data_IF_558008688885
#
_entry.id   IF_558008688885
#
_cell.length_a   1.000
_cell.length_b   1.000
_cell.length_c   1.000
_cell.angle_alpha   90.00
_cell.angle_beta   90.00
_cell.angle_gamma   90.00
#
_symmetry.space_group_name_H-M   'P 1'
#
loop_
_entity.id
_entity.type
_entity.pdbx_description
1 polymer ?
#
# COMPACT_ATOMS: atom_id res chain seq x y z
N UNK A 1 50.09 -5.83 -62.54
CA UNK A 1 49.64 -4.31 -62.45
C UNK A 1 48.42 -4.25 -61.72
N UNK A 2 48.72 -3.82 -60.43
CA UNK A 2 48.07 -3.36 -59.92
C UNK A 2 46.76 -3.84 -59.18
N UNK A 3 46.40 -4.56 -58.22
CA UNK A 3 44.77 -5.07 -57.43
C UNK A 3 45.10 -3.61 -56.77
N UNK A 4 43.91 -2.99 -56.58
CA UNK A 4 43.42 -2.19 -55.72
C UNK A 4 42.33 -3.08 -54.72
N UNK A 5 43.01 -3.09 -53.62
CA UNK A 5 42.52 -3.51 -52.04
C UNK A 5 41.30 -2.43 -51.61
N UNK A 6 39.84 -2.49 -51.31
CA UNK A 6 39.28 -1.96 -51.55
C UNK A 6 38.67 -2.46 -49.90
N UNK A 7 39.56 -1.84 -48.60
CA UNK A 7 39.40 -1.90 -47.93
C UNK A 7 37.97 -1.36 -47.03
N UNK A 8 36.45 -2.26 -46.65
CA UNK A 8 35.41 -1.78 -46.23
C UNK A 8 35.34 -1.77 -45.32
N UNK A 9 35.36 -0.22 -44.15
CA UNK A 9 35.41 -0.03 -42.84
C UNK A 9 34.17 0.00 -42.58
N UNK A 10 33.39 -0.95 -41.72
CA UNK A 10 32.50 -0.88 -40.97
C UNK A 10 32.48 -0.31 -39.60
N UNK A 11 31.75 1.00 -40.19
CA UNK A 11 31.88 1.85 -38.96
C UNK A 11 30.21 1.16 -38.16
N UNK A 12 31.05 0.42 -36.70
CA UNK A 12 29.69 -0.24 -36.18
C UNK A 12 29.37 0.94 -34.92
N UNK A 13 28.61 1.50 -35.42
CA UNK A 13 27.40 2.46 -34.23
C UNK A 13 26.68 1.44 -33.65
N UNK A 14 28.17 1.72 -32.00
CA UNK A 14 27.84 1.80 -31.01
C UNK A 14 26.73 2.28 -30.32
N UNK A 15 25.83 2.16 -30.48
CA UNK A 15 24.66 2.31 -29.44
C UNK A 15 25.05 2.53 -28.33
N UNK A 16 25.33 3.40 -27.84
CA UNK A 16 25.53 4.14 -26.35
C UNK A 16 24.52 4.19 -25.43
N UNK A 17 23.64 2.91 -24.97
CA UNK A 17 22.98 2.51 -24.22
C UNK A 17 23.28 3.16 -22.93
N UNK A 18 22.47 4.57 -22.41
CA UNK A 18 22.59 5.25 -21.23
C UNK A 18 22.89 4.96 -20.16
N UNK A 19 24.13 4.52 -19.53
CA UNK A 19 24.28 4.23 -18.60
C UNK A 19 23.60 4.20 -17.77
N UNK A 20 23.26 3.23 -16.61
CA UNK A 20 22.42 3.03 -15.60
C UNK A 20 22.34 3.54 -14.30
N UNK A 21 23.63 4.32 -14.05
CA UNK A 21 24.01 4.93 -13.32
C UNK A 21 23.56 7.01 -13.62
N UNK A 22 23.43 6.82 -14.85
CA UNK A 22 22.46 8.35 -15.07
C UNK A 22 21.00 8.40 -14.71
N UNK A 23 19.94 6.87 -15.37
CA UNK A 23 19.11 6.94 -14.37
C UNK A 23 18.97 7.16 -13.01
N UNK A 24 19.88 6.65 -12.32
CA UNK A 24 19.96 6.32 -10.65
C UNK A 24 20.25 8.12 -10.18
N UNK A 25 20.73 8.74 -11.19
CA UNK A 25 21.26 10.44 -10.61
C UNK A 25 19.87 11.35 -11.11
N UNK A 26 19.32 11.01 -12.52
CA UNK A 26 17.70 11.41 -12.23
C UNK A 26 16.69 10.73 -11.10
N UNK A 27 16.86 9.72 -10.91
CA UNK A 27 16.11 9.41 -9.85
C UNK A 27 16.04 10.09 -8.72
N UNK A 28 17.84 10.31 -8.28
CA UNK A 28 17.82 11.37 -7.11
C UNK A 28 17.55 12.68 -7.25
N UNK A 29 17.74 13.51 -8.23
CA UNK A 29 17.66 14.38 -8.67
C UNK A 29 15.68 14.80 -8.95
N UNK A 30 14.95 13.72 -8.74
CA UNK A 30 13.75 14.03 -8.69
C UNK A 30 13.20 13.65 -7.48
N UNK A 31 13.98 13.65 -6.15
CA UNK A 31 13.63 13.18 -4.96
C UNK A 31 13.60 14.78 -4.27
N UNK A 32 14.20 15.66 -4.37
CA UNK A 32 14.25 17.23 -3.89
C UNK A 32 12.60 17.70 -4.42
N UNK A 33 12.43 17.49 -5.42
CA UNK A 33 10.94 18.19 -5.77
C UNK A 33 10.05 17.58 -5.58
N UNK A 34 9.46 16.30 -5.21
CA UNK A 34 8.70 15.60 -3.77
C UNK A 34 8.83 15.93 -2.76
N UNK A 35 9.85 16.40 -1.98
CA UNK A 35 9.93 16.73 -0.76
C UNK A 35 9.51 18.09 -0.71
N UNK A 36 9.11 19.12 -1.61
CA UNK A 36 9.24 20.79 -1.94
C UNK A 36 8.02 20.99 -2.14
N UNK A 37 6.92 19.76 -2.21
CA UNK A 37 5.64 19.77 -2.05
C UNK A 37 4.90 19.20 -0.36
N UNK A 38 6.18 18.94 0.45
CA UNK A 38 5.26 18.66 1.98
C UNK A 38 5.64 20.14 2.53
N UNK A 39 6.34 20.66 2.47
CA UNK A 39 6.20 22.44 3.28
C UNK A 39 5.43 23.16 2.71
N UNK A 40 4.54 22.58 2.96
CA UNK A 40 3.07 23.85 2.83
C UNK A 40 3.33 24.43 4.62
N UNK A 41 3.77 25.96 4.72
CA UNK A 41 3.66 26.40 5.84
C UNK A 41 2.42 25.48 7.12
N UNK A 42 2.87 24.96 7.90
CA UNK A 42 1.90 24.69 8.85
C UNK A 42 1.28 25.74 9.53
N UNK A 43 0.50 26.23 9.59
CA UNK A 43 -0.34 27.37 9.75
C UNK A 43 0.10 27.49 11.22
N UNK A 44 0.82 28.97 11.58
CA UNK A 44 1.20 29.45 12.66
C UNK A 44 0.24 29.79 13.44
N UNK A 45 -0.73 28.87 14.39
CA UNK A 45 -1.83 30.02 15.15
C UNK A 45 -1.45 30.79 16.04
N UNK A 46 -1.23 31.90 15.34
CA UNK A 46 -0.74 32.75 17.12
C UNK A 46 -2.08 32.96 17.55
N UNK A 47 -1.48 32.55 18.44
CA UNK A 47 -2.70 33.05 19.97
C UNK A 47 -2.44 34.41 19.76
N UNK A 48 -3.41 35.23 18.87
CA UNK A 48 -3.84 36.49 19.56
C UNK A 48 -4.89 36.54 20.62
N UNK A 49 -4.59 36.56 21.78
CA UNK A 49 -5.58 36.85 22.58
C UNK A 49 -6.10 38.25 22.43
N UNK A 50 -6.94 38.37 21.54
CA UNK A 50 -7.95 39.54 21.37
C UNK A 50 -8.86 39.29 22.39
N UNK A 51 -9.25 40.07 23.16
CA UNK A 51 -10.39 40.60 24.01
C UNK A 51 -11.40 41.11 22.91
N UNK A 52 -12.23 40.56 22.35
CA UNK A 52 -13.17 41.16 21.23
C UNK A 52 -14.05 39.56 21.44
N UNK A 53 -15.53 40.30 22.17
CA UNK A 53 -16.53 39.33 22.13
C UNK A 53 -16.94 39.70 20.55
N UNK A 54 -16.61 37.91 20.60
CA UNK A 54 -17.36 37.21 19.27
C UNK A 54 -18.67 37.22 19.17
N UNK A 55 -19.63 37.96 18.68
CA UNK A 55 -20.95 37.94 19.02
C UNK A 55 -21.37 36.69 17.57
N UNK A 56 -21.21 35.29 18.40
CA UNK A 56 -21.68 34.28 17.89
C UNK A 56 -23.39 34.22 17.72
N UNK A 57 -23.79 35.27 16.75
CA UNK A 57 -25.11 35.22 15.94
C UNK A 57 -24.59 33.56 15.54
N UNK A 58 -24.97 32.67 16.05
CA UNK A 58 -25.49 31.48 15.44
C UNK A 58 -26.16 31.25 14.89
N UNK A 59 -25.96 31.93 13.79
CA UNK A 59 -27.22 31.53 12.32
C UNK A 59 -26.67 29.81 11.83
N UNK A 60 -27.40 29.19 11.80
CA UNK A 60 -27.25 27.57 11.50
C UNK A 60 -26.23 27.97 9.92
N UNK A 61 -25.27 26.76 9.49
CA UNK A 61 -25.01 27.04 8.22
C UNK A 61 -26.04 27.02 7.70
N UNK A 62 -26.15 27.60 5.97
CA UNK A 62 -26.81 27.21 5.16
C UNK A 62 -26.21 26.45 4.01
N UNK A 63 -25.23 26.14 4.39
CA UNK A 63 -24.26 24.72 3.13
C UNK A 63 -23.90 23.38 4.43
N UNK A 64 -24.25 22.40 3.37
CA UNK A 64 -23.81 20.94 4.25
C UNK A 64 -23.32 20.30 3.04
N UNK A 65 -22.09 19.61 3.55
CA UNK A 65 -21.24 19.10 2.84
C UNK A 65 -21.52 17.35 3.20
N UNK A 66 -21.62 17.10 1.96
CA UNK A 66 -21.92 14.98 1.74
C UNK A 66 -20.66 14.27 1.78
N UNK A 67 -20.56 13.85 3.01
CA UNK A 67 -19.30 12.68 2.85
C UNK A 67 -20.00 11.11 2.94
N UNK A 68 -19.72 10.50 1.73
CA UNK A 68 -19.76 9.03 2.18
C UNK A 68 -19.03 8.33 2.47
N UNK A 69 -19.96 7.70 3.67
CA UNK A 69 -18.87 6.90 4.64
C UNK A 69 -19.56 5.32 4.05
N UNK A 70 -18.79 4.47 3.07
CA UNK A 70 -19.45 3.01 2.45
C UNK A 70 -18.39 2.22 2.34
N UNK A 71 -19.12 1.10 2.28
CA UNK A 71 -17.64 -0.28 2.26
C UNK A 71 -16.93 -0.44 3.39
N UNK A 72 -15.53 -1.02 3.48
CA UNK A 72 -14.70 -1.05 4.66
C UNK A 72 -14.39 0.05 4.78
N UNK A 73 -14.23 0.58 6.23
CA UNK A 73 -13.69 1.70 6.76
C UNK A 73 -12.43 1.27 7.01
N UNK A 74 -11.42 1.83 6.48
CA UNK A 74 -9.95 2.18 5.83
C UNK A 74 -9.51 3.75 6.12
N UNK A 75 -7.77 3.57 6.42
CA UNK A 75 -7.11 4.85 6.58
C UNK A 75 -7.27 5.53 5.43
N UNK A 76 -7.61 5.70 4.35
CA UNK A 76 -7.54 6.28 2.94
C UNK A 76 -9.31 6.55 3.17
N UNK A 77 -10.09 6.00 4.01
CA UNK A 77 -11.17 6.79 4.19
C UNK A 77 -11.36 7.74 5.29
N UNK A 78 -10.67 7.82 6.45
CA UNK A 78 -10.40 8.14 7.50
C UNK A 78 -9.64 9.66 6.79
N UNK A 79 -8.75 9.78 5.63
CA UNK A 79 -8.07 11.03 5.19
C UNK A 79 -8.75 11.35 4.33
N UNK A 80 -10.26 10.34 3.51
CA UNK A 80 -11.00 11.17 2.88
C UNK A 80 -12.07 12.30 3.75
N UNK A 81 -12.59 11.50 4.71
CA UNK A 81 -13.12 12.48 5.78
C UNK A 81 -12.63 13.39 6.23
N UNK A 82 -11.31 13.74 6.75
CA UNK A 82 -10.62 14.37 7.30
C UNK A 82 -10.07 15.64 6.29
N UNK A 83 -10.15 15.53 5.17
CA UNK A 83 -10.86 16.43 4.04
C UNK A 83 -11.45 17.32 3.91
N UNK A 84 -12.87 16.34 4.05
CA UNK A 84 -14.18 17.06 3.36
C UNK A 84 -14.53 17.79 5.26
N UNK A 85 -14.17 17.69 6.14
CA UNK A 85 -14.68 18.07 7.55
C UNK A 85 -13.87 19.43 7.18
N UNK A 86 -12.68 19.72 7.42
CA UNK A 86 -11.51 20.58 6.86
C UNK A 86 -11.52 21.39 5.84
N UNK A 87 -12.31 20.93 4.63
CA UNK A 87 -12.76 21.91 3.56
C UNK A 87 -14.29 22.57 4.37
N UNK A 88 -15.04 21.94 5.11
CA UNK A 88 -15.96 22.49 5.48
C UNK A 88 -15.99 23.52 6.08
N UNK A 89 -15.06 23.09 7.28
CA UNK A 89 -14.51 23.99 8.41
C UNK A 89 -14.39 25.40 7.56
N UNK A 90 -13.67 25.38 6.70
CA UNK A 90 -12.79 26.32 6.18
C UNK A 90 -13.61 27.65 5.41
N UNK A 91 -14.85 27.17 5.04
CA UNK A 91 -16.40 27.79 4.73
C UNK A 91 -17.04 27.77 6.05
N UNK A 92 -17.09 27.16 6.96
CA UNK A 92 -18.46 27.62 7.57
C UNK A 92 -19.66 26.58 7.55
N UNK A 93 -19.44 25.71 6.43
CA UNK A 93 -20.59 24.72 5.95
C UNK A 93 -20.67 23.54 7.01
N UNK A 94 -21.70 23.28 7.50
CA UNK A 94 -21.65 21.73 8.29
C UNK A 94 -21.22 20.23 7.37
N UNK A 95 -21.24 19.35 8.05
CA UNK A 95 -20.85 17.98 7.56
C UNK A 95 -21.80 16.98 7.64
N UNK A 96 -22.28 16.58 6.76
CA UNK A 96 -23.31 14.70 6.49
C UNK A 96 -22.54 14.17 6.18
N UNK A 97 -22.47 13.38 7.27
CA UNK A 97 -22.24 11.41 6.59
C UNK A 97 -23.14 10.28 6.38
N UNK A 98 -23.31 10.72 5.31
CA UNK A 98 -24.44 9.13 4.62
C UNK A 98 -23.21 8.11 4.75
N UNK A 99 -24.00 7.13 5.82
CA UNK A 99 -23.73 6.34 6.42
C UNK A 99 -23.69 4.86 5.89
N UNK A 100 -23.52 3.54 4.96
CA UNK A 100 -23.57 2.60 4.39
C UNK A 100 -23.06 1.32 4.68
N UNK A 101 -22.05 0.99 5.61
CA UNK A 101 -21.19 -0.07 6.60
C UNK A 101 -20.97 -1.04 7.01
N UNK A 102 -20.59 -2.20 6.71
CA UNK A 102 -20.20 -3.10 7.91
C UNK A 102 -19.40 -2.69 8.66
N UNK A 103 -18.31 -1.68 8.94
CA UNK A 103 -17.38 -1.96 9.44
C UNK A 103 -16.25 -1.60 9.08
N UNK A 104 -14.99 -2.04 9.46
CA UNK A 104 -13.64 -1.99 8.97
C UNK A 104 -12.32 -2.13 10.36
N UNK A 105 -11.33 -1.55 9.97
CA UNK A 105 -10.22 -1.27 11.03
C UNK A 105 -10.68 0.07 11.88
N UNK A 106 -10.33 -0.58 13.47
CA UNK A 106 -10.82 0.00 14.64
C UNK A 106 -10.19 1.42 14.34
N UNK A 107 -8.59 1.10 14.37
CA UNK A 107 -7.85 2.40 14.30
C UNK A 107 -8.30 3.58 13.08
N UNK A 108 -8.47 3.31 12.05
CA UNK A 108 -9.19 4.22 10.80
C UNK A 108 -10.81 4.62 11.60
N UNK A 109 -11.79 3.47 12.19
CA UNK A 109 -12.91 4.52 13.15
C UNK A 109 -12.33 5.23 13.99
N UNK A 110 -11.30 4.90 15.14
CA UNK A 110 -11.21 6.15 15.92
C UNK A 110 -10.29 7.21 14.85
N UNK A 111 -10.03 7.36 14.51
CA UNK A 111 -9.28 8.82 13.55
C UNK A 111 -10.39 9.24 13.30
N UNK A 112 -11.43 9.05 12.59
CA UNK A 112 -12.98 9.28 12.01
C UNK A 112 -13.52 9.81 13.31
N UNK A 113 -13.67 8.89 13.97
CA UNK A 113 -14.67 9.69 15.28
C UNK A 113 -13.83 10.82 15.87
N UNK A 114 -12.40 11.01 16.17
CA UNK A 114 -11.54 12.15 16.44
C UNK A 114 -12.02 12.97 15.74
N UNK A 115 -11.62 13.00 14.46
CA UNK A 115 -12.04 14.05 13.28
C UNK A 115 -13.22 14.87 13.19
N UNK A 116 -14.77 13.75 13.73
CA UNK A 116 -15.78 14.46 13.89
C UNK A 116 -15.84 15.22 15.27
N UNK A 117 -15.67 14.59 16.47
CA UNK A 117 -15.47 15.04 17.99
C UNK A 117 -14.41 16.31 17.77
N UNK A 118 -13.88 16.56 17.00
CA UNK A 118 -13.00 18.24 16.78
C UNK A 118 -13.57 19.12 15.81
N UNK A 119 -14.50 18.32 15.13
CA UNK A 119 -15.01 19.28 14.22
C UNK A 119 -15.49 20.53 14.84
N UNK A 120 -15.75 21.97 14.15
CA UNK A 120 -15.58 23.24 14.76
C UNK A 120 -17.05 23.84 14.16
N UNK A 121 -17.81 22.88 13.14
CA UNK A 121 -19.17 23.21 12.44
C UNK A 121 -19.83 21.44 12.98
N UNK A 122 -21.19 22.08 12.02
CA UNK A 122 -22.43 21.02 12.89
C UNK A 122 -21.75 19.82 12.33
N UNK A 123 -22.16 18.60 13.23
CA UNK A 123 -21.99 17.63 12.26
C UNK A 123 -23.61 16.27 12.01
N UNK A 124 -23.50 15.33 11.11
CA UNK A 124 -24.94 14.93 11.33
C UNK A 124 -24.40 13.35 10.55
N UNK A 125 -24.82 12.50 11.11
CA UNK A 125 -24.48 11.13 10.77
C UNK A 125 -26.11 10.67 10.39
N UNK A 126 -26.28 10.38 9.02
CA UNK A 126 -27.49 9.86 8.24
C UNK A 126 -27.25 8.59 8.29
N UNK A 127 -27.45 7.34 8.51
CA UNK A 127 -27.81 6.11 8.59
C UNK A 127 -28.58 5.96 7.23
N UNK A 128 -28.23 5.17 6.26
CA UNK A 128 -29.23 5.08 5.08
C UNK A 128 -29.29 3.52 5.01
N UNK A 129 -28.53 2.71 5.25
CA UNK A 129 -28.55 1.14 5.52
C UNK A 129 -28.04 0.73 6.96
N UNK A 130 -26.81 0.63 7.02
CA UNK A 130 -26.21 -0.36 8.15
C UNK A 130 -24.80 0.69 8.75
N UNK A 131 -24.84 1.37 9.82
CA UNK A 131 -23.81 1.47 10.41
C UNK A 131 -23.63 -0.04 11.80
N UNK A 132 -22.90 -0.78 11.56
CA UNK A 132 -22.38 -2.09 12.02
C UNK A 132 -20.91 -1.77 12.36
N UNK A 133 -20.60 -2.71 13.45
CA UNK A 133 -19.13 -2.77 14.11
C UNK A 133 -18.37 -0.66 14.13
N UNK A 134 -17.37 -1.03 13.34
CA UNK A 134 -16.27 0.94 13.20
C UNK A 134 -17.20 1.61 12.93
N UNK A 135 -18.74 1.26 11.90
CA UNK A 135 -19.33 2.20 11.65
C UNK A 135 -20.36 2.96 12.27
N UNK A 136 -20.92 2.15 13.36
CA UNK A 136 -21.79 2.18 14.61
C UNK A 136 -20.97 3.48 15.18
N UNK A 137 -19.76 3.62 15.89
CA UNK A 137 -18.69 4.37 16.94
C UNK A 137 -18.68 5.66 15.90
N UNK A 138 -18.54 5.60 13.88
CA UNK A 138 -18.87 6.84 13.56
C UNK A 138 -19.90 7.60 13.25
N UNK A 139 -21.16 6.68 13.60
CA UNK A 139 -22.01 7.42 13.50
C UNK A 139 -22.89 7.96 14.84
N UNK A 140 -22.44 7.55 15.73
CA UNK A 140 -22.38 7.84 16.91
C UNK A 140 -21.72 9.09 17.69
N UNK A 141 -20.58 9.36 16.60
CA UNK A 141 -19.44 10.58 17.12
C UNK A 141 -20.05 11.58 16.54
N UNK A 142 -21.02 11.67 15.80
CA UNK A 142 -21.94 13.08 15.17
C UNK A 142 -22.83 13.35 16.35
N UNK A 143 -22.64 14.95 16.19
CA UNK A 143 -23.71 16.13 17.21
C UNK A 143 -25.54 15.44 16.79
N UNK A 144 -25.95 14.80 15.50
CA UNK A 144 -26.68 14.40 15.00
C UNK A 144 -27.16 13.40 14.75
N UNK A 145 -27.42 12.20 15.02
CA UNK A 145 -27.70 11.12 14.23
C UNK A 145 -29.40 10.69 13.92
N UNK A 146 -29.12 10.77 12.72
CA UNK A 146 -30.71 10.63 11.90
C UNK A 146 -30.55 9.24 11.23
N UNK A 147 -31.36 8.10 11.51
CA UNK A 147 -31.45 7.20 10.91
C UNK A 147 -32.79 6.70 9.64
N UNK A 148 -32.05 5.84 8.39
CA UNK A 148 -33.55 5.99 7.35
C UNK A 148 -34.22 4.35 7.91
N UNK A 149 -35.69 4.60 7.42
CA UNK A 149 -36.57 3.35 7.89
C UNK A 149 -35.99 2.26 7.12
N UNK A 150 -35.53 1.17 7.75
CA UNK A 150 -34.91 -0.17 7.55
C UNK A 150 -33.55 -0.62 8.09
N UNK A 151 -33.05 0.59 8.22
CA UNK A 151 -31.30 0.53 9.04
C UNK A 151 -31.47 0.34 10.27
N UNK A 152 -30.44 -0.11 10.83
CA UNK A 152 -29.96 -0.51 11.44
C UNK A 152 -28.21 0.40 12.41
N UNK A 153 -28.10 -0.10 13.28
CA UNK A 153 -26.75 0.25 14.48
C UNK A 153 -26.04 -0.60 15.27
N UNK A 154 -25.10 -0.73 15.29
CA UNK A 154 -24.72 -1.61 16.24
C UNK A 154 -23.39 -3.16 16.13
N UNK A 155 -23.73 -4.38 16.70
CA UNK A 155 -22.76 -4.86 16.53
C UNK A 155 -20.96 -4.85 16.37
N UNK A 156 -20.76 -4.27 17.27
CA UNK A 156 -19.31 -3.66 17.28
C UNK A 156 -18.47 -4.95 18.08
N UNK A 157 -18.35 -6.12 18.27
CA UNK A 157 -17.24 -6.69 18.91
C UNK A 157 -15.73 -6.72 18.22
N UNK A 158 -15.03 -6.71 18.78
CA UNK A 158 -13.77 -6.55 17.96
C UNK A 158 -13.08 -8.00 17.92
N UNK A 159 -12.43 -7.81 16.52
CA UNK A 159 -11.45 -8.97 16.11
C UNK A 159 -10.01 -8.56 16.02
N UNK A 160 -9.18 -9.35 17.07
CA UNK A 160 -9.67 -10.97 17.66
C UNK A 160 -10.28 -10.34 18.79
N UNK A 161 -10.95 -10.82 19.47
CA UNK A 161 -11.93 -11.00 20.67
C UNK A 161 -10.82 -12.06 21.70
N UNK A 162 -10.09 -10.56 22.56
CA UNK A 162 -9.34 -10.66 23.55
C UNK A 162 -9.79 -9.78 24.60
N UNK A 163 -9.55 -10.07 26.01
CA UNK A 163 -10.14 -9.13 27.57
C UNK A 163 -9.59 -7.70 26.99
N UNK A 164 -8.05 -7.92 26.49
CA UNK A 164 -7.83 -6.28 26.21
C UNK A 164 -8.43 -5.45 25.07
N UNK A 165 -8.52 -6.08 23.78
CA UNK A 165 -9.23 -5.39 22.85
C UNK A 165 -10.77 -5.11 23.20
N UNK A 166 -11.09 -6.10 23.81
CA UNK A 166 -13.20 -5.53 24.44
C UNK A 166 -12.96 -4.74 25.32
N UNK A 167 -12.37 -4.78 26.17
CA UNK A 167 -11.58 -3.73 27.12
C UNK A 167 -11.81 -2.35 26.84
N UNK A 168 -10.74 -1.91 25.71
CA UNK A 168 -10.35 -0.88 25.08
C UNK A 168 -11.30 -0.47 23.90
N UNK A 169 -12.16 -1.13 22.93
CA UNK A 169 -13.01 -0.87 22.19
C UNK A 169 -14.28 -0.41 22.69
N UNK A 170 -15.06 -0.75 23.95
CA UNK A 170 -15.98 -0.82 24.95
C UNK A 170 -15.73 0.29 25.77
N UNK A 171 -14.54 0.64 26.17
CA UNK A 171 -14.46 2.16 26.52
C UNK A 171 -14.47 3.19 25.67
N UNK A 172 -14.04 3.14 24.38
CA UNK A 172 -14.38 4.14 22.81
C UNK A 172 -15.47 4.08 22.77
N UNK A 173 -16.43 3.41 22.68
CA UNK A 173 -17.88 3.21 22.34
C UNK A 173 -18.53 4.02 23.84
N UNK A 174 -18.01 3.55 24.41
CA UNK A 174 -18.81 4.64 25.98
C UNK A 174 -18.50 5.93 26.22
N UNK A 175 -17.03 6.03 25.83
CA UNK A 175 -16.82 7.39 25.73
C UNK A 175 -17.72 8.48 24.71
N UNK A 176 -17.60 8.20 23.62
CA UNK A 176 -17.98 8.55 22.61
C UNK A 176 -19.84 9.16 22.37
N UNK A 177 -20.39 7.93 23.12
CA UNK A 177 -21.52 7.66 23.44
C UNK A 177 -22.03 9.23 24.32
N UNK A 178 -20.89 9.07 25.60
CA UNK A 178 -21.03 9.87 26.73
C UNK A 178 -20.26 11.75 25.95
N UNK A 179 -19.71 11.91 25.30
CA UNK A 179 -19.64 12.92 24.59
C UNK A 179 -20.51 13.60 24.10
N UNK A 180 -21.49 12.57 23.57
CA UNK A 180 -22.27 13.01 22.64
C UNK A 180 -24.02 12.95 23.28
N UNK A 181 -23.78 12.70 24.93
CA UNK A 181 -25.18 12.99 25.20
C UNK A 181 -25.39 11.46 25.34
N UNK A 182 -25.37 10.50 24.27
CA UNK A 182 -25.82 9.19 24.34
C UNK A 182 -26.10 8.25 25.41
N UNK A 183 -26.85 7.68 25.30
CA UNK A 183 -27.22 6.36 26.55
C UNK A 183 -25.52 5.36 26.08
N UNK A 184 -24.82 5.29 26.97
CA UNK A 184 -23.40 4.86 27.02
C UNK A 184 -23.00 3.53 27.55
N UNK A 185 -24.47 2.59 28.07
CA UNK A 185 -24.78 1.14 28.05
C UNK A 185 -25.38 0.55 26.93
N UNK A 186 -26.27 1.57 26.39
CA UNK A 186 -26.40 1.02 25.11
C UNK A 186 -25.37 1.07 24.07
N UNK A 187 -24.31 1.84 23.68
CA UNK A 187 -23.11 2.21 23.10
C UNK A 187 -22.25 0.61 23.72
N UNK A 188 -22.22 0.13 25.10
CA UNK A 188 -21.20 -0.71 25.61
C UNK A 188 -21.76 -1.96 24.96
N UNK A 189 -23.15 -2.33 25.05
CA UNK A 189 -23.89 -3.75 24.24
C UNK A 189 -23.37 -3.83 23.33
N UNK A 190 -23.48 -2.71 22.20
CA UNK A 190 -22.68 -3.46 20.90
C UNK A 190 -21.90 -3.70 20.76
N UNK A 191 -21.04 -3.64 21.80
CA UNK A 191 -19.39 -4.13 21.67
C UNK A 191 -19.30 -5.61 22.64
N UNK A 192 -20.03 -5.54 23.55
CA UNK A 192 -19.99 -6.39 25.03
C UNK A 192 -21.09 -7.61 24.94
N UNK A 193 -20.81 -8.72 24.24
CA UNK A 193 -21.90 -9.02 24.74
C UNK A 193 -22.46 -10.52 26.18
N UNK A 194 -21.64 -9.67 27.02
CA UNK A 194 -22.23 -9.93 28.38
C UNK A 194 -22.90 -9.12 28.77
N UNK A 195 -23.60 -8.01 28.19
CA UNK A 195 -24.19 -7.14 28.98
C UNK A 195 -25.57 -7.34 28.67
N UNK A 196 -26.19 -7.43 29.13
CA UNK A 196 -27.74 -7.89 29.11
C UNK A 196 -28.55 -6.03 29.69
N UNK A 197 -29.38 -6.16 28.91
CA UNK A 197 -30.26 -4.62 28.74
C UNK A 197 -31.76 -5.22 28.77
N UNK A 198 -32.54 -5.01 29.86
CA UNK A 198 -33.95 -5.85 29.72
C UNK A 198 -34.86 -5.16 29.07
N UNK A 199 -35.65 -6.04 27.86
CA UNK A 199 -36.38 -5.55 27.01
C UNK A 199 -35.47 -4.87 25.51
N UNK A 200 -34.36 -5.50 25.41
CA UNK A 200 -33.53 -4.58 24.52
C UNK A 200 -32.53 -5.99 23.98
N UNK A 201 -32.00 -6.18 24.82
CA UNK A 201 -31.12 -7.58 24.40
C UNK A 201 -30.18 -8.19 25.86
N UNK A 202 -30.46 -9.72 25.55
CA UNK A 202 -30.11 -10.52 26.30
C UNK A 202 -28.52 -11.27 26.68
N UNK A 203 -28.24 -11.61 28.00
CA UNK A 203 -26.85 -11.61 27.93
C UNK A 203 -26.48 -12.64 26.99
N UNK A 204 -25.14 -12.76 26.42
CA UNK A 204 -24.56 -13.60 25.39
C UNK A 204 -25.21 -13.29 24.06
N UNK A 205 -25.55 -12.27 23.84
CA UNK A 205 -25.84 -11.28 22.35
C UNK A 205 -25.40 -10.10 22.30
N UNK A 206 -25.02 -9.56 21.02
CA UNK A 206 -24.27 -8.25 20.79
C UNK A 206 -25.99 -7.45 20.48
N UNK A 207 -25.27 -6.20 21.06
CA UNK A 207 -26.57 -5.39 20.91
C UNK A 207 -26.42 -5.06 18.64
N UNK A 208 -27.81 -5.25 18.33
CA UNK A 208 -27.93 -4.43 17.14
C UNK A 208 -29.69 -3.65 17.08
N UNK A 209 -29.74 -2.29 17.34
CA UNK A 209 -30.63 -1.80 17.06
C UNK A 209 -31.45 -1.05 15.65
N UNK A 210 -32.46 -1.71 15.30
CA UNK A 210 -33.50 -0.98 14.24
C UNK A 210 -33.63 0.26 14.39
N UNK A 211 -33.37 1.38 13.38
CA UNK A 211 -34.00 2.64 13.17
C UNK A 211 -35.22 2.90 14.58
N UNK A 212 -36.10 2.25 14.82
CA UNK A 212 -37.27 2.38 15.84
C UNK A 212 -36.99 2.19 17.10
N UNK A 213 -36.35 1.17 17.01
CA UNK A 213 -35.58 1.19 18.31
C UNK A 213 -34.65 1.83 19.00
N UNK A 214 -33.88 2.88 18.05
CA UNK A 214 -32.87 3.35 18.37
C UNK A 214 -33.29 4.81 18.74
N UNK A 215 -34.26 4.75 17.66
CA UNK A 215 -35.70 6.36 18.00
C UNK A 215 -35.91 6.25 19.67
N UNK A 216 -36.98 4.73 19.85
CA UNK A 216 -37.53 4.88 21.02
C UNK A 216 -36.88 4.71 22.18
N UNK A 217 -35.50 4.41 21.70
CA UNK A 217 -34.62 4.43 22.85
C UNK A 217 -33.56 5.93 23.63
N UNK A 218 -34.18 7.10 22.50
CA UNK A 218 -33.35 8.06 22.31
C UNK A 218 -31.71 8.05 21.87
N UNK A 219 -31.45 7.28 20.96
CA UNK A 219 -30.14 6.87 20.76
C UNK A 219 -29.85 7.17 19.67
N UNK A 220 -30.91 7.05 18.94
CA UNK A 220 -30.82 8.23 17.54
C UNK A 220 -31.89 9.50 17.26
N UNK A 221 -31.36 10.43 17.37
CA UNK A 221 -32.65 11.51 17.48
C UNK A 221 -33.49 12.00 16.58
N UNK A 222 -33.09 11.54 15.49
CA UNK A 222 -34.66 11.44 13.85
C UNK A 222 -34.36 9.99 13.07
N UNK A 223 -35.83 9.88 12.77
CA UNK A 223 -35.71 9.48 12.02
C UNK A 223 -36.00 9.74 10.59
N UNK A 224 -35.21 9.34 9.40
CA UNK A 224 -35.19 10.75 8.22
C UNK A 224 -35.31 9.26 6.87
N UNK A 225 -36.01 9.69 5.96
CA UNK A 225 -35.99 9.01 4.34
C UNK A 225 -35.07 9.53 3.42
N UNK A 226 -33.99 10.49 3.82
CA UNK A 226 -32.82 10.80 3.25
C UNK A 226 -32.17 11.33 3.84
N UNK A 227 -30.92 12.07 2.93
CA UNK A 227 -29.97 13.13 3.50
C UNK A 227 -31.01 14.74 3.75
N UNK A 228 -31.75 14.90 3.12
CA UNK A 228 -32.38 16.10 2.96
C UNK A 228 -33.21 15.92 4.36
N UNK A 229 -33.82 15.77 4.92
CA UNK A 229 -34.86 15.04 5.89
C UNK A 229 -33.86 15.54 7.17
N UNK A 230 -32.54 14.58 6.73
CA UNK A 230 -31.80 14.46 8.27
C UNK A 230 -31.17 15.74 8.50
N UNK A 231 -30.46 16.73 6.94
CA UNK A 231 -30.46 17.83 7.60
C UNK A 231 -31.35 18.87 8.12
N UNK A 232 -32.49 18.76 7.48
CA UNK A 232 -33.75 19.41 8.58
C UNK A 232 -33.88 19.08 9.83
N UNK A 233 -33.86 18.03 10.29
CA UNK A 233 -34.23 17.33 11.65
C UNK A 233 -32.95 18.12 12.36
N UNK A 234 -32.08 18.07 11.92
CA UNK A 234 -30.96 18.84 12.56
C UNK A 234 -31.17 20.53 12.54
N UNK A 235 -32.09 21.00 12.19
CA UNK A 235 -32.56 22.45 12.76
C UNK A 235 -31.60 23.21 10.84
N UNK A 236 -31.53 22.48 9.99
CA UNK A 236 -30.65 23.40 9.23
C UNK A 236 -31.48 22.80 7.94
N UNK A 237 -33.02 23.04 7.72
CA UNK A 237 -33.70 23.32 6.66
C UNK A 237 -33.70 24.61 5.88
N UNK A 238 -33.55 23.97 4.46
CA UNK A 238 -33.01 24.84 3.47
C UNK A 238 -31.74 24.62 3.14
N UNK A 239 -30.88 24.30 3.79
CA UNK A 239 -29.55 23.98 3.51
C UNK A 239 -29.03 23.48 1.88
N UNK A 240 -28.21 24.32 1.14
CA UNK A 240 -27.68 23.64 0.19
C UNK A 240 -26.98 22.48 0.45
N UNK A 241 -27.50 21.08 -0.29
CA UNK A 241 -26.41 19.96 -0.42
C UNK A 241 -25.07 20.32 -1.13
N UNK A 242 -24.14 20.08 -0.74
CA UNK A 242 -22.51 20.03 -1.70
C UNK A 242 -22.06 18.72 -1.32
N UNK A 243 -22.04 17.95 -2.74
CA UNK A 243 -21.62 16.29 -2.66
C UNK A 243 -19.89 16.74 -2.86
N UNK A 244 -19.20 16.04 -1.66
CA UNK A 244 -17.85 16.13 -1.59
C UNK A 244 -16.99 14.47 -2.08
N UNK A 245 -17.13 14.37 -3.19
CA UNK A 245 -16.48 12.20 -3.38
C UNK A 245 -15.29 12.51 -3.32
N UNK A 246 -15.12 11.16 -3.31
CA UNK A 246 -13.65 10.97 -2.89
C UNK A 246 -13.33 10.83 -4.68
N UNK A 247 -11.74 11.73 -3.93
CA UNK A 247 -11.01 11.91 -5.52
C UNK A 247 -10.21 11.06 -6.07
N UNK A 248 -10.30 11.23 -7.15
CA UNK A 248 -9.61 9.60 -8.10
C UNK A 248 -8.65 8.96 -7.36
N UNK A 249 -7.02 10.06 -6.66
CA UNK A 249 -6.48 9.53 -5.92
C UNK A 249 -6.79 9.00 -4.80
N UNK A 250 -7.71 9.43 -4.08
CA UNK A 250 -8.13 8.29 -2.80
C UNK A 250 -8.66 7.50 -3.28
N UNK A 251 -9.33 7.54 -4.33
CA UNK A 251 -10.25 5.80 -4.84
C UNK A 251 -8.96 4.74 -4.75
N UNK A 252 -7.99 5.04 -5.49
CA UNK A 252 -6.50 4.43 -6.11
C UNK A 252 -6.30 4.19 -5.14
N UNK A 253 -5.77 5.01 -3.85
CA UNK A 253 -5.29 4.95 -2.86
C UNK A 253 -5.79 4.01 -2.14
N UNK A 254 -7.00 3.45 -2.01
CA UNK A 254 -8.10 2.85 -1.35
C UNK A 254 -8.35 1.47 -1.58
N UNK A 255 -7.85 0.94 -3.57
CA UNK A 255 -8.15 0.29 -3.86
C UNK A 255 -6.50 -0.26 -3.88
N UNK A 256 -5.30 0.23 -4.03
CA UNK A 256 -3.90 -0.69 -3.70
C UNK A 256 -3.59 -0.65 -2.82
N UNK A 257 -3.64 0.16 -1.85
CA UNK A 257 -3.95 -0.75 -0.29
C UNK A 257 -4.84 -1.42 0.20
N UNK A 258 -5.68 -2.36 -0.38
CA UNK A 258 -6.86 -3.14 -0.01
C UNK A 258 -5.85 -4.09 0.55
N UNK A 259 -6.28 -5.47 1.45
CA UNK A 259 -5.63 -6.14 1.54
C UNK A 259 -4.71 -7.64 0.58
N UNK A 260 -6.13 -7.84 -0.25
CA UNK A 260 -6.29 -8.65 -1.32
C UNK A 260 -5.43 -7.87 -2.41
N UNK A 261 -4.88 -6.75 -2.74
CA UNK A 261 -4.54 -5.93 -3.85
C UNK A 261 -2.56 -5.75 -3.59
N UNK A 262 -2.59 -5.32 -2.19
CA UNK A 262 -0.96 -4.88 -1.72
C UNK A 262 -0.45 -5.61 -1.82
N UNK A 263 -0.57 -7.03 -1.75
CA UNK A 263 0.09 -8.79 -2.06
C UNK A 263 0.13 -8.72 -3.26
N UNK A 264 -0.63 -8.69 -4.19
CA UNK A 264 -0.64 -8.35 -5.22
C UNK A 264 0.79 -8.07 -6.20
N UNK A 265 0.17 -6.28 -5.94
CA UNK A 265 1.05 -5.54 -6.53
C UNK A 265 2.98 -5.44 -6.11
N UNK A 266 3.13 -6.08 -4.81
CA UNK A 266 4.02 -6.86 -4.09
C UNK A 266 4.73 -7.87 -5.02
N UNK A 267 4.15 -8.57 -5.25
CA UNK A 267 4.62 -9.56 -6.06
C UNK A 267 5.17 -9.52 -7.18
N UNK A 268 4.07 -8.69 -8.05
CA UNK A 268 4.38 -8.06 -9.45
C UNK A 268 5.75 -7.40 -9.80
N UNK A 269 5.50 -6.50 -8.48
CA UNK A 269 6.78 -5.55 -8.06
C UNK A 269 8.28 -6.84 -8.21
N UNK A 270 8.33 -7.65 -7.81
CA UNK A 270 9.57 -8.62 -7.31
C UNK A 270 9.82 -9.30 -8.37
N UNK A 271 8.41 -10.03 -8.85
CA UNK A 271 8.82 -10.36 -10.24
C UNK A 271 9.92 -10.16 -11.58
N UNK A 272 9.08 -8.92 -11.66
CA UNK A 272 9.43 -7.88 -12.29
C UNK A 272 10.62 -7.20 -12.45
N UNK A 273 11.22 -6.60 -11.38
CA UNK A 273 12.80 -6.62 -11.12
C UNK A 273 13.46 -7.88 -10.75
N UNK A 274 13.19 -9.56 -10.48
CA UNK A 274 14.00 -10.24 -10.94
C UNK A 274 13.85 -10.75 -12.31
N UNK A 275 13.04 -10.76 -13.23
CA UNK A 275 13.16 -10.86 -14.40
C UNK A 275 13.90 -9.53 -15.28
N UNK A 276 13.75 -8.50 -14.30
CA UNK A 276 14.87 -7.23 -15.11
C UNK A 276 16.09 -7.74 -15.06
N UNK A 277 16.71 -7.75 -13.76
CA UNK A 277 18.12 -8.53 -13.16
C UNK A 277 18.59 -9.42 -14.49
N UNK A 278 17.75 -11.05 -15.04
CA UNK A 278 17.97 -11.40 -15.87
C UNK A 278 18.17 -11.22 -17.50
N UNK A 279 17.51 -9.68 -17.62
CA UNK A 279 17.23 -9.48 -18.53
C UNK A 279 18.57 -8.44 -19.59
N UNK A 280 18.82 -8.37 -20.75
CA UNK A 280 20.26 -7.77 -21.23
C UNK A 280 19.80 -6.45 -21.78
N UNK A 281 20.00 -5.55 -20.57
CA UNK A 281 19.26 -4.09 -20.38
C UNK A 281 17.99 -3.68 -19.43
N UNK A 282 17.56 -2.39 -19.65
CA UNK A 282 16.28 -2.07 -18.98
C UNK A 282 15.28 -2.20 -19.95
N UNK A 283 14.20 -2.89 -19.66
CA UNK A 283 13.35 -3.22 -20.54
C UNK A 283 11.59 -3.17 -20.24
N UNK A 284 10.48 -4.07 -20.62
CA UNK A 284 9.22 -3.79 -20.20
C UNK A 284 9.06 -4.20 -18.81
N UNK A 285 9.93 -5.63 -18.08
CA UNK A 285 9.96 -5.96 -16.94
C UNK A 285 10.30 -4.89 -15.69
N UNK A 286 11.13 -3.59 -16.09
CA UNK A 286 11.70 -3.10 -15.10
C UNK A 286 10.60 -1.95 -15.14
N UNK A 287 9.78 -1.71 -15.93
CA UNK A 287 8.69 -0.61 -15.99
C UNK A 287 7.62 -1.37 -15.35
N UNK A 288 7.16 -2.21 -15.61
CA UNK A 288 6.20 -2.40 -15.10
C UNK A 288 6.46 -2.65 -13.53
N UNK A 289 7.31 -3.22 -12.83
CA UNK A 289 8.03 -3.28 -11.75
C UNK A 289 8.08 -2.29 -11.17
N UNK A 290 8.85 -0.91 -11.76
CA UNK A 290 8.58 0.01 -11.25
C UNK A 290 7.57 0.98 -10.84
N UNK A 291 6.16 0.62 -11.81
CA UNK A 291 5.10 1.38 -11.80
C UNK A 291 4.02 0.12 -10.28
N UNK A 292 4.36 -0.91 -10.77
CA UNK A 292 4.01 -1.31 -9.32
C UNK A 292 4.11 -1.24 -7.78
N UNK A 293 5.36 -0.69 -8.32
CA UNK A 293 6.20 -0.36 -6.86
C UNK A 293 5.70 1.38 -6.02
N UNK A 294 5.47 1.69 -7.34
CA UNK A 294 4.77 3.40 -7.39
C UNK A 294 3.30 3.41 -6.70
N UNK A 295 2.67 2.17 -7.45
CA UNK A 295 0.99 2.25 -6.60
C UNK A 295 1.14 1.62 -5.61
N UNK A 296 2.29 0.78 -5.12
CA UNK A 296 2.01 0.49 -3.63
C UNK A 296 2.09 1.38 -2.55
N UNK A 297 3.90 1.56 -2.79
CA UNK A 297 4.35 2.91 -1.71
C UNK A 297 3.24 4.41 -1.71
N UNK A 298 3.43 4.73 -3.21
CA UNK A 298 2.42 6.00 -3.17
C UNK A 298 1.12 5.73 -2.87
N UNK A 299 0.45 4.53 -2.82
CA UNK A 299 -1.02 4.01 -2.67
C UNK A 299 -0.94 4.26 -0.81
N UNK A 300 0.02 3.92 -0.44
CA UNK A 300 0.05 3.79 1.23
C UNK A 300 0.10 4.92 1.57
N UNK A 301 1.63 5.99 0.87
CA UNK A 301 1.30 7.43 1.32
C UNK A 301 -0.17 8.33 1.16
N UNK A 302 -0.39 7.84 0.51
CA UNK A 302 -1.50 9.11 0.12
C UNK A 302 -2.68 8.55 0.95
N UNK A 303 -2.87 7.07 1.54
CA UNK A 303 -3.72 6.71 2.38
C UNK A 303 -3.01 6.98 3.78
N UNK A 304 -2.24 7.25 3.82
CA UNK A 304 -1.57 7.83 5.10
C UNK A 304 -1.16 6.57 6.25
N UNK A 305 -0.76 5.35 5.31
CA UNK A 305 -0.27 4.36 6.14
C UNK A 305 0.96 4.23 6.91
N UNK A 306 1.83 4.60 5.80
CA UNK A 306 3.52 5.03 5.59
C UNK A 306 4.00 6.20 4.88
N UNK A 307 4.92 6.71 5.96
CA UNK A 307 5.47 8.39 5.60
C UNK A 307 6.20 8.03 4.44
N UNK A 308 7.01 8.69 4.01
CA UNK A 308 8.63 9.06 2.84
C UNK A 308 9.75 8.01 2.93
N UNK A 309 9.64 8.18 4.40
CA UNK A 309 10.51 7.14 5.37
C UNK A 309 10.45 5.67 4.80
N UNK A 310 9.44 5.66 4.65
CA UNK A 310 8.89 3.74 4.74
C UNK A 310 9.65 3.31 2.62
N UNK A 311 9.36 4.65 2.20
CA UNK A 311 9.63 4.44 0.60
C UNK A 311 10.63 4.69 0.49
N UNK A 312 11.68 5.65 1.23
CA UNK A 312 13.07 5.81 0.90
C UNK A 312 14.25 4.23 1.76
N UNK A 313 13.65 3.53 2.68
CA UNK A 313 14.12 2.82 3.26
C UNK A 313 14.14 1.32 2.26
N UNK A 314 13.25 1.67 1.69
CA UNK A 314 12.84 0.45 0.37
C UNK A 314 13.53 0.79 -0.50
N UNK A 315 13.64 1.83 -1.11
CA UNK A 315 14.71 2.25 -2.03
C UNK A 315 16.56 2.16 -1.85
N UNK A 316 16.64 2.41 -0.65
CA UNK A 316 17.65 2.01 0.10
C UNK A 316 18.30 0.39 0.08
N UNK A 317 17.30 -0.28 0.18
CA UNK A 317 17.58 -1.67 0.27
C UNK A 317 17.31 -2.27 -1.28
N UNK A 318 17.25 -1.55 -2.34
CA UNK A 318 17.22 -2.03 -3.37
C UNK A 318 18.40 -1.70 -4.15
N UNK A 319 19.05 -0.53 -3.84
CA UNK A 319 20.17 0.11 -3.92
C UNK A 319 21.59 -0.43 -3.53
N UNK A 320 21.06 -0.96 -2.29
CA UNK A 320 22.38 -2.25 -1.48
C UNK A 320 22.44 -3.52 -1.98
N UNK A 321 21.17 -4.26 -2.87
CA UNK A 321 20.85 -5.69 -3.23
C UNK A 321 22.09 -5.13 -4.86
N UNK A 322 21.37 -4.11 -5.54
CA UNK A 322 22.43 -3.22 -6.76
C UNK A 322 23.76 -3.72 -6.14
N UNK A 323 24.26 -3.15 -5.45
CA UNK A 323 25.67 -2.75 -5.16
C UNK A 323 26.36 -4.09 -4.85
N UNK A 324 25.82 -4.67 -3.93
CA UNK A 324 26.01 -6.29 -3.86
C UNK A 324 26.59 -6.94 -5.30
N UNK A 325 25.52 -6.85 -6.00
CA UNK A 325 25.57 -7.28 -7.46
C UNK A 325 27.05 -7.00 -8.07
N UNK A 326 27.41 -5.55 -8.06
CA UNK A 326 28.15 -5.15 -8.84
C UNK A 326 29.76 -5.06 -7.83
N UNK A 327 29.77 -5.12 -6.04
CA UNK A 327 31.11 -5.16 -5.82
C UNK A 327 31.00 -6.95 -4.79
N UNK A 328 31.47 -7.84 -5.11
CA UNK A 328 31.31 -8.87 -4.15
C UNK A 328 31.69 -8.50 -2.69
N UNK A 329 30.99 -8.21 -1.71
CA UNK A 329 31.09 -8.24 -0.67
C UNK A 329 30.69 -8.89 0.59
N UNK A 330 30.90 -10.45 0.32
CA UNK A 330 30.85 -11.40 1.50
C UNK A 330 29.33 -11.39 1.46
N UNK A 331 28.22 -10.96 0.97
CA UNK A 331 26.58 -10.46 1.57
C UNK A 331 25.80 -9.60 2.40
N UNK A 332 27.42 -8.98 2.65
CA UNK A 332 26.75 -8.03 3.64
C UNK A 332 25.87 -6.53 3.12
N UNK A 333 25.90 -6.41 1.77
CA UNK A 333 25.23 -5.17 0.93
C UNK A 333 23.86 -6.08 0.60
N UNK A 334 23.79 -7.42 0.30
CA UNK A 334 22.90 -8.21 -0.08
C UNK A 334 22.49 -8.34 1.30
N UNK A 335 22.48 -8.67 2.53
CA UNK A 335 21.46 -9.11 3.68
C UNK A 335 20.78 -7.59 3.94
N UNK A 336 21.94 -6.70 4.56
CA UNK A 336 21.39 -5.12 4.56
C UNK A 336 20.02 -4.81 3.91
N UNK A 337 20.24 -5.10 2.01
CA UNK A 337 19.28 -4.57 1.54
C UNK A 337 18.24 -5.76 1.63
N UNK A 338 17.82 -6.73 1.57
CA UNK A 338 16.58 -7.62 1.75
C UNK A 338 16.45 -7.28 3.17
N UNK A 339 17.05 -6.77 4.86
CA UNK A 339 16.34 -6.36 5.63
C UNK A 339 15.85 -5.01 5.66
N UNK A 340 16.64 -4.06 4.81
CA UNK A 340 15.63 -2.68 4.70
C UNK A 340 14.47 -2.92 4.03
N UNK A 341 14.52 -3.33 3.08
CA UNK A 341 12.98 -4.04 2.44
C UNK A 341 11.95 -4.36 2.82
N UNK A 342 12.35 -5.61 3.72
CA UNK A 342 11.82 -6.32 4.28
C UNK A 342 11.31 -5.37 5.42
N UNK A 343 11.71 -4.91 6.44
CA UNK A 343 11.77 -3.48 7.23
C UNK A 343 10.38 -2.81 6.69
N UNK A 344 10.73 -2.16 5.46
CA UNK A 344 10.25 -1.21 4.66
C UNK A 344 8.55 -1.86 4.46
N UNK A 345 8.24 -2.64 4.23
CA UNK A 345 7.12 -3.19 3.79
C UNK A 345 6.30 -3.59 5.33
N UNK A 346 6.89 -4.26 6.28
CA UNK A 346 6.37 -4.29 7.36
C UNK A 346 6.08 -3.18 7.74
N UNK A 347 6.94 -1.80 8.12
CA UNK A 347 6.50 -0.37 8.16
C UNK A 347 5.29 0.01 7.31
N UNK A 348 5.26 -0.56 6.26
CA UNK A 348 4.17 -0.03 5.41
C UNK A 348 3.11 -0.39 5.33
N UNK A 349 2.77 -1.85 6.66
CA UNK A 349 1.62 -2.34 6.96
C UNK A 349 0.72 -1.42 8.25
N UNK A 350 -0.72 -2.10 7.61
CA UNK A 350 -1.31 -1.54 8.78
C UNK A 350 -1.14 -2.49 10.40
N UNK A 351 -0.79 -3.67 10.07
CA UNK A 351 -0.01 -4.62 11.16
C UNK A 351 0.65 -5.65 11.14
N UNK A 352 1.36 -5.88 12.03
CA UNK A 352 2.15 -6.89 11.67
C UNK A 352 1.44 -8.27 11.01
N UNK A 353 0.12 -8.80 11.69
CA UNK A 353 -0.27 -9.49 10.87
C UNK A 353 -0.35 -9.95 9.21
N UNK A 354 -0.92 -8.02 8.80
CA UNK A 354 -0.89 -7.75 7.33
C UNK A 354 0.30 -8.00 6.68
N UNK A 355 0.96 -7.65 7.51
CA UNK A 355 2.48 -7.22 7.07
C UNK A 355 3.24 -8.82 6.44
N UNK A 356 2.95 -9.42 7.31
CA UNK A 356 3.61 -10.95 7.15
C UNK A 356 2.95 -12.00 6.22
N UNK A 357 1.50 -11.85 6.19
CA UNK A 357 0.57 -12.15 5.46
C UNK A 357 1.18 -11.64 3.90
N UNK A 358 1.42 -10.49 3.78
CA UNK A 358 1.76 -9.46 2.47
C UNK A 358 3.18 -10.28 1.99
N UNK A 359 3.97 -10.47 3.29
CA UNK A 359 5.49 -10.33 3.12
C UNK A 359 5.60 -11.99 2.02
N UNK A 360 4.70 -12.80 3.04
CA UNK A 360 4.67 -14.50 2.79
C UNK A 360 3.87 -14.59 1.58
N UNK A 361 3.29 -13.98 1.24
CA UNK A 361 2.38 -14.34 0.13
C UNK A 361 3.21 -13.70 -1.09
N UNK A 362 3.79 -12.68 -1.06
CA UNK A 362 4.77 -12.17 -2.08
C UNK A 362 5.78 -12.84 -2.51
N UNK A 363 6.83 -13.33 -1.26
CA UNK A 363 8.12 -14.10 -1.33
C UNK A 363 7.29 -15.58 -1.77
N UNK A 364 6.85 -16.10 -1.33
CA UNK A 364 6.24 -17.70 -1.80
C UNK A 364 5.59 -17.57 -3.37
N UNK A 365 4.81 -16.59 -3.95
CA UNK A 365 3.96 -16.08 -5.12
C UNK A 365 5.48 -15.94 -6.22
N UNK A 366 6.45 -15.09 -5.50
CA UNK A 366 7.52 -14.40 -6.33
C UNK A 366 8.39 -15.76 -7.01
N UNK A 367 8.88 -16.43 -5.77
CA UNK A 367 9.64 -17.41 -5.87
C UNK A 367 9.17 -18.48 -7.01
N UNK A 368 7.66 -18.79 -6.52
CA UNK A 368 6.98 -19.57 -7.40
C UNK A 368 7.42 -19.36 -8.90
N UNK A 369 6.43 -18.20 -9.02
CA UNK A 369 6.68 -17.54 -10.93
C UNK A 369 7.59 -17.30 -11.18
N UNK A 370 8.80 -17.17 -10.25
CA UNK A 370 10.40 -16.49 -11.05
C UNK A 370 10.73 -18.30 -11.55
N UNK A 371 11.05 -19.42 -10.56
CA UNK A 371 11.05 -20.44 -11.09
C UNK A 371 10.27 -20.83 -12.22
N UNK A 372 8.39 -20.93 -12.29
CA UNK A 372 8.09 -21.32 -13.69
C UNK A 372 8.73 -20.34 -15.28
N UNK A 373 8.99 -18.93 -14.50
CA UNK A 373 9.74 -18.41 -15.89
C UNK A 373 10.65 -18.60 -16.14
N UNK A 374 11.84 -19.10 -14.98
CA UNK A 374 12.94 -19.29 -15.72
C UNK A 374 12.96 -20.91 -16.74
N UNK A 375 12.16 -21.79 -15.77
CA UNK A 375 12.26 -23.13 -16.72
C UNK A 375 11.07 -22.96 -18.02
N UNK A 376 10.21 -22.39 -18.16
CA UNK A 376 9.41 -22.06 -19.67
C UNK A 376 10.53 -20.95 -20.16
N UNK A 377 11.60 -20.30 -19.75
CA UNK A 377 12.32 -19.39 -20.60
C UNK A 377 13.24 -20.15 -21.42
N UNK A 378 14.01 -20.86 -20.46
CA UNK A 378 14.76 -22.16 -20.55
C UNK A 378 14.41 -22.92 -21.65
N UNK A 379 13.36 -23.56 -21.71
CA UNK A 379 12.79 -24.30 -23.06
C UNK A 379 12.22 -23.86 -24.06
N UNK A 380 12.08 -21.84 -24.50
CA UNK A 380 11.62 -21.11 -25.62
C UNK A 380 13.01 -20.82 -25.70
N UNK A 381 14.35 -21.06 -25.31
CA UNK A 381 15.18 -20.40 -25.22
C UNK A 381 15.50 -18.74 -25.23
N UNK A 382 15.17 -18.29 -24.27
CA UNK A 382 15.07 -16.83 -23.95
C UNK A 382 16.65 -16.67 -23.17
N UNK A 383 16.54 -17.45 -22.57
CA UNK A 383 18.08 -17.11 -21.67
C UNK A 383 19.16 -17.85 -22.67
N UNK A 384 19.28 -18.54 -23.87
CA UNK A 384 19.96 -18.51 -25.18
C UNK A 384 21.08 -17.89 -25.04
N UNK A 385 20.84 -16.32 -24.94
CA UNK A 385 22.46 -15.46 -25.11
C UNK A 385 23.06 -15.85 -23.90
N UNK A 386 22.64 -16.11 -22.45
CA UNK A 386 23.32 -16.04 -20.89
C UNK A 386 24.11 -17.96 -21.15
N UNK A 387 23.50 -19.06 -22.02
CA UNK A 387 23.81 -19.89 -21.97
C UNK A 387 24.75 -19.99 -22.82
N UNK A 388 26.00 -20.56 -22.49
CA UNK A 388 27.25 -20.60 -23.89
C UNK A 388 27.04 -21.74 -24.30
N UNK A 389 26.23 -21.73 -25.51
CA UNK A 389 25.53 -23.04 -26.06
C UNK A 389 26.97 -23.46 -26.96
N UNK A 390 28.22 -22.98 -27.15
CA UNK A 390 29.48 -23.20 -27.36
C UNK A 390 29.83 -24.14 -27.56
N UNK A 391 29.66 -25.70 -27.32
CA UNK A 391 30.55 -26.96 -26.98
C UNK A 391 31.73 -26.43 -27.95
N UNK A 392 32.66 -26.76 -27.28
CA UNK A 392 33.98 -26.73 -27.99
C UNK A 392 34.12 -28.03 -28.60
N UNK A 393 33.66 -27.96 -30.18
CA UNK A 393 33.11 -29.16 -30.89
C UNK A 393 34.47 -29.60 -32.14
N UNK A 394 35.19 -30.54 -31.94
CA UNK A 394 36.24 -31.25 -32.98
C UNK A 394 36.37 -30.69 -34.45
N UNK A 395 34.13 -30.66 -34.61
CA UNK A 395 34.21 -30.67 -36.28
C UNK A 395 34.06 -29.28 -36.51
N UNK A 396 33.93 -28.60 -35.60
CA UNK A 396 33.97 -26.85 -35.85
C UNK A 396 35.41 -26.35 -35.82
N UNK A 397 36.43 -27.30 -35.86
CA UNK A 397 37.83 -26.64 -36.22
C UNK A 397 38.35 -26.37 -34.73
N UNK A 398 37.85 -26.67 -33.43
CA UNK A 398 38.18 -26.43 -32.03
C UNK A 398 39.02 -27.59 -31.61
N UNK A 399 40.55 -27.88 -32.29
CA UNK A 399 41.22 -28.66 -31.64
C UNK A 399 42.16 -28.35 -30.73
N UNK A 400 41.82 -28.56 -29.58
CA UNK A 400 43.04 -27.93 -28.23
C UNK A 400 44.49 -28.17 -28.27
N UNK A 401 44.33 -29.58 -29.21
CA UNK A 401 46.20 -29.90 -30.01
C UNK A 401 45.92 -30.49 -31.13
N UNK A 402 46.28 -30.61 -32.41
CA UNK A 402 46.58 -31.17 -33.45
C UNK A 402 46.85 -32.24 -33.16
N UNK A 403 46.13 -33.37 -33.17
CA UNK A 403 46.25 -34.71 -33.12
C UNK A 403 47.64 -34.97 -34.29
N UNK A 404 48.56 -35.45 -33.60
CA UNK A 404 49.70 -35.93 -34.46
C UNK A 404 49.50 -37.35 -35.35
N UNK A 405 48.85 -37.77 -35.77
CA UNK A 405 48.12 -38.73 -36.36
C UNK A 405 49.58 -39.46 -37.19
N UNK A 406 50.28 -38.76 -37.65
CA UNK A 406 51.61 -38.92 -38.42
C UNK A 406 52.76 -39.98 -36.82
N UNK A 407 52.16 -39.37 -36.09
CA UNK A 407 53.05 -40.11 -34.85
C UNK A 407 53.03 -41.41 -34.45
N UNK A 408 51.59 -41.96 -35.06
CA UNK A 408 51.21 -43.52 -34.45
C UNK A 408 51.91 -44.62 -35.00
N UNK A 409 52.36 -45.40 -34.32
CA UNK A 409 52.91 -46.75 -34.68
C UNK A 409 54.50 -46.57 -34.95
N UNK A 410 55.38 -45.13 -34.92
CA UNK A 410 56.90 -44.79 -34.74
C UNK A 410 56.84 -44.97 -33.02
N UNK A 411 58.42 -45.29 -33.24
CA UNK A 411 59.42 -45.52 -32.44
C UNK A 411 60.25 -43.90 -32.01
N UNK A 412 60.00 -43.75 -30.65
CA UNK A 412 60.80 -42.25 -30.13
C UNK A 412 61.39 -42.47 -28.65
N UNK A 413 62.80 -41.70 -28.69
CA UNK A 413 63.00 -41.63 -27.33
C UNK A 413 62.62 -40.63 -26.45
N UNK A 414 62.22 -41.47 -25.13
CA UNK A 414 61.95 -40.40 -23.80
C UNK A 414 62.46 -38.77 -23.83
N UNK A 415 62.77 -37.85 -24.09
CA UNK A 415 63.44 -36.71 -23.09
C UNK A 415 63.16 -36.16 -21.64
N UNK A 416 62.15 -36.29 -21.48
CA UNK A 416 61.82 -36.35 -19.72
C UNK A 416 60.69 -37.62 -19.47
N UNK A 417 60.53 -37.14 -18.36
CA UNK A 417 59.73 -38.19 -17.76
C UNK A 417 57.97 -38.12 -18.26
N UNK A 418 57.34 -39.39 -18.95
CA UNK A 418 55.92 -39.06 -19.33
C UNK A 418 54.86 -39.36 -18.31
N UNK A 419 54.98 -38.80 -16.94
CA UNK A 419 53.65 -38.76 -15.96
C UNK A 419 53.64 -37.51 -15.46
N UNK A 420 52.08 -36.96 -15.74
CA UNK A 420 51.52 -37.43 -16.95
C UNK A 420 51.80 -37.30 -17.88
N UNK A 421 52.26 -35.76 -18.19
CA UNK A 421 52.98 -35.39 -19.74
C UNK A 421 54.65 -35.42 -20.29
N UNK A 422 55.08 -35.46 -20.63
CA UNK A 422 56.56 -35.54 -20.92
C UNK A 422 56.87 -35.65 -22.22
N UNK A 423 57.84 -34.81 -23.04
CA UNK A 423 58.45 -34.53 -24.25
C UNK A 423 59.30 -35.87 -24.56
N UNK A 424 59.10 -36.24 -26.05
CA UNK A 424 59.49 -37.57 -26.77
C UNK A 424 60.09 -36.70 -27.81
N UNK A 425 61.34 -37.45 -28.20
CA UNK A 425 61.88 -37.00 -29.72
C UNK A 425 61.36 -38.25 -30.59
N UNK A 426 61.44 -38.21 -31.79
CA UNK A 426 61.04 -38.54 -32.87
C UNK A 426 61.89 -38.53 -33.92
N UNK A 427 62.87 -39.95 -34.96
CA UNK A 427 64.22 -39.41 -35.16
C UNK A 427 63.73 -38.12 -36.42
N UNK A 428 62.90 -37.79 -36.96
CA UNK A 428 62.97 -36.79 -38.22
C UNK A 428 62.07 -35.01 -37.49
N UNK A 429 61.53 -35.42 -36.31
CA UNK A 429 61.01 -34.38 -35.44
C UNK A 429 61.89 -33.89 -34.20
#
# INVERSE_FOLDING_TARGET
MSAVTKVLRSTGRQRRGLRPWVLLVALMLMLPSLLAWQQAPSPTYALGLSDGSLNLSSTMPTRAYVSTIGGAIDAGLARYVARVVREATAVGAAVVFRIDSTGGLVDAALQIRDTILRANVPTIAFVEGRAWSAAALIAMAADHLAMAPGSSIGAAEPIPLTAKTLSAVRAEFEATAEAQGRDSLLAAAMVDASIAIPGVVDAGQLLSMTAGVALERGFADAGAAGIGSAVDSAGMAGATLVEAPQTSAEKLARLVTHPAVAPVLLTVALVSLIIEVFSAGFGAAGVVGLIALGLFFGGHLIAGVGGWEVTALFILGVVLLLVEGFVPGFGIFGVGGLVAMIASVYLASRSSTDALRSLVVAIVASTALSILMIRVGMRRGWFARLTLAQSLRTDQGFVAREQRVDLMGRTGTAVTSLRPAGTARFDDL
#
